data_IF_865186886851
#
_entry.id   IF_865186886851
#
_cell.length_a   1.000
_cell.length_b   1.000
_cell.length_c   1.000
_cell.angle_alpha   90.00
_cell.angle_beta   90.00
_cell.angle_gamma   90.00
#
_symmetry.space_group_name_H-M   'P 1'
#
loop_
_entity.id
_entity.type
_entity.pdbx_description
1 polymer ?
#
# COMPACT_ATOMS: atom_id res chain seq x y z
N UNK A 1 -31.67 -55.99 -18.09
CA UNK A 1 -31.59 -54.65 -17.48
C UNK A 1 -30.09 -54.13 -17.46
N UNK A 2 -30.18 -52.73 -17.98
CA UNK A 2 -28.56 -52.02 -18.51
C UNK A 2 -28.69 -50.58 -18.92
N UNK A 3 -29.89 -50.39 -19.64
CA UNK A 3 -29.90 -49.21 -20.18
C UNK A 3 -30.18 -47.95 -18.76
N UNK A 4 -30.56 -47.55 -17.79
CA UNK A 4 -30.84 -46.97 -17.00
C UNK A 4 -29.30 -47.11 -15.88
N UNK A 5 -28.69 -47.91 -16.05
CA UNK A 5 -27.36 -47.98 -15.52
C UNK A 5 -26.16 -46.83 -15.83
N UNK A 6 -26.41 -47.24 -17.55
CA UNK A 6 -25.27 -46.54 -18.24
C UNK A 6 -25.76 -44.60 -17.44
N UNK A 7 -26.87 -44.07 -17.48
CA UNK A 7 -27.50 -43.01 -17.54
C UNK A 7 -27.07 -42.55 -16.36
N UNK A 8 -27.09 -43.52 -15.49
CA UNK A 8 -26.73 -43.37 -13.92
C UNK A 8 -25.20 -42.68 -13.79
N UNK A 9 -24.61 -44.09 -14.55
CA UNK A 9 -23.12 -43.91 -15.02
C UNK A 9 -22.15 -42.42 -15.08
N UNK A 10 -22.87 -42.18 -16.50
CA UNK A 10 -23.04 -41.04 -16.98
C UNK A 10 -22.96 -39.70 -15.88
N UNK A 11 -24.41 -39.30 -15.51
CA UNK A 11 -24.47 -38.56 -14.55
C UNK A 11 -23.69 -38.37 -13.21
N UNK A 12 -23.40 -39.73 -12.67
CA UNK A 12 -22.32 -39.19 -11.55
C UNK A 12 -21.29 -39.03 -12.02
N UNK A 13 -20.58 -39.05 -13.32
CA UNK A 13 -19.44 -38.61 -13.86
C UNK A 13 -19.64 -37.45 -14.28
N UNK A 14 -20.66 -36.45 -14.43
CA UNK A 14 -20.61 -35.79 -14.79
C UNK A 14 -20.62 -34.30 -13.76
N UNK A 15 -21.45 -35.19 -12.63
CA UNK A 15 -21.35 -35.05 -11.08
C UNK A 15 -20.14 -34.81 -10.75
N UNK A 16 -19.08 -35.72 -10.38
CA UNK A 16 -17.76 -35.69 -10.23
C UNK A 16 -17.11 -34.31 -11.18
N UNK A 17 -17.28 -34.41 -12.06
CA UNK A 17 -16.41 -33.47 -13.07
C UNK A 17 -17.26 -31.93 -12.54
N UNK A 18 -18.53 -31.86 -12.37
CA UNK A 18 -18.80 -30.44 -11.47
C UNK A 18 -18.04 -30.11 -10.10
N UNK A 19 -18.48 -31.03 -9.41
CA UNK A 19 -17.46 -30.65 -8.37
C UNK A 19 -16.13 -30.58 -8.29
N UNK A 20 -15.44 -31.15 -9.39
CA UNK A 20 -14.20 -31.38 -9.53
C UNK A 20 -13.99 -29.75 -10.00
N UNK A 21 -14.45 -28.99 -10.66
CA UNK A 21 -14.31 -28.11 -11.42
C UNK A 21 -15.14 -26.70 -10.38
N UNK A 22 -15.51 -26.86 -9.27
CA UNK A 22 -16.17 -26.16 -8.58
C UNK A 22 -15.36 -25.99 -7.35
N UNK A 23 -14.30 -26.94 -7.49
CA UNK A 23 -12.94 -27.07 -6.52
C UNK A 23 -12.40 -26.39 -6.97
N UNK A 24 -12.01 -25.97 -8.54
CA UNK A 24 -10.88 -25.18 -8.80
C UNK A 24 -11.35 -23.79 -8.67
N UNK A 25 -12.55 -23.27 -8.69
CA UNK A 25 -13.12 -22.03 -8.35
C UNK A 25 -12.88 -21.51 -6.44
N UNK A 26 -11.44 -21.05 -7.19
CA UNK A 26 -11.12 -19.92 -5.08
C UNK A 26 -12.21 -19.57 -4.73
N UNK A 27 -13.43 -20.05 -3.93
CA UNK A 27 -14.25 -19.75 -2.79
C UNK A 27 -13.26 -18.24 -1.91
N UNK A 28 -14.35 -17.59 -2.89
CA UNK A 28 -13.50 -16.16 -2.45
C UNK A 28 -14.23 -15.77 -1.14
N UNK A 29 -13.99 -16.84 0.58
CA UNK A 29 -14.13 -16.35 1.32
C UNK A 29 -13.25 -16.72 2.11
N UNK A 30 -12.56 -15.91 3.15
CA UNK A 30 -11.89 -16.54 4.13
C UNK A 30 -10.29 -16.70 4.24
N UNK A 31 -9.26 -16.27 4.38
CA UNK A 31 -8.33 -16.61 4.46
C UNK A 31 -7.80 -18.08 5.46
N UNK A 32 -7.03 -18.37 4.70
CA UNK A 32 -6.13 -19.95 5.47
C UNK A 32 -4.77 -19.39 5.12
N UNK A 33 -4.13 -19.70 6.98
CA UNK A 33 -3.15 -18.92 7.30
C UNK A 33 -1.64 -20.15 6.60
N UNK A 34 -1.59 -20.81 5.78
CA UNK A 34 -0.57 -21.62 5.45
C UNK A 34 -0.23 -21.46 3.76
N UNK A 35 -0.81 -19.99 3.83
CA UNK A 35 -0.12 -19.28 2.54
C UNK A 35 1.28 -18.27 2.76
N UNK A 36 1.40 -18.40 3.48
CA UNK A 36 2.49 -17.31 4.16
C UNK A 36 4.44 -18.07 3.51
N UNK A 37 4.12 -19.09 3.89
CA UNK A 37 5.43 -19.80 3.31
C UNK A 37 5.53 -20.32 2.35
N UNK A 38 4.29 -20.79 1.44
CA UNK A 38 4.46 -20.87 0.33
C UNK A 38 4.19 -19.95 -0.65
N UNK A 39 3.83 -19.01 -0.50
CA UNK A 39 3.76 -17.28 -1.31
C UNK A 39 5.05 -16.62 -1.03
N UNK A 40 5.80 -17.33 0.14
CA UNK A 40 7.26 -16.25 0.19
C UNK A 40 8.48 -17.26 -0.70
N UNK A 41 7.95 -18.86 -0.59
CA UNK A 41 8.47 -19.18 -1.61
C UNK A 41 8.98 -19.61 -3.10
N UNK A 42 7.26 -19.16 -3.58
CA UNK A 42 6.70 -18.82 -5.11
C UNK A 42 7.95 -17.61 -5.52
N UNK A 43 7.19 -16.32 -4.51
CA UNK A 43 7.90 -15.16 -4.71
C UNK A 43 8.82 -15.17 -5.13
N UNK A 44 10.03 -15.93 -4.04
CA UNK A 44 11.80 -16.36 -3.93
C UNK A 44 12.04 -17.07 -5.53
N UNK A 45 11.74 -17.53 -5.62
CA UNK A 45 11.79 -18.55 -7.23
C UNK A 45 11.37 -17.82 -8.40
N UNK A 46 10.38 -16.71 -8.32
CA UNK A 46 9.81 -16.05 -9.27
C UNK A 46 11.01 -14.96 -9.21
N UNK A 47 11.28 -14.10 -8.17
CA UNK A 47 12.46 -13.60 -7.87
C UNK A 47 13.93 -13.69 -9.08
N UNK A 48 13.92 -14.79 -8.42
CA UNK A 48 15.58 -15.71 -8.80
C UNK A 48 15.68 -16.18 -10.53
N UNK A 49 14.16 -16.39 -10.73
CA UNK A 49 14.24 -16.74 -12.35
C UNK A 49 14.09 -15.46 -12.85
N UNK A 50 13.36 -14.21 -12.19
CA UNK A 50 13.94 -13.22 -13.21
C UNK A 50 15.21 -12.45 -12.96
N UNK A 51 15.92 -12.95 -12.27
CA UNK A 51 17.24 -12.39 -11.93
C UNK A 51 18.14 -13.28 -13.46
N UNK A 52 18.15 -14.80 -13.25
CA UNK A 52 18.48 -15.98 -14.20
C UNK A 52 18.54 -15.29 -15.37
N UNK A 53 16.91 -14.95 -15.68
CA UNK A 53 16.79 -14.64 -17.41
C UNK A 53 17.33 -13.13 -17.84
N UNK A 54 17.82 -12.64 -16.83
CA UNK A 54 18.99 -10.99 -17.42
C UNK A 54 17.78 -9.90 -17.95
N UNK A 55 16.56 -9.93 -17.49
CA UNK A 55 15.64 -8.88 -17.03
C UNK A 55 15.66 -7.81 -16.30
N UNK A 56 16.57 -7.55 -15.76
CA UNK A 56 16.84 -6.13 -14.91
C UNK A 56 16.48 -4.77 -15.40
N UNK A 57 14.76 -5.10 -15.12
CA UNK A 57 13.79 -4.45 -15.02
C UNK A 57 13.30 -3.81 -13.37
N UNK A 58 14.53 -2.14 -13.20
CA UNK A 58 14.35 -1.47 -12.49
C UNK A 58 12.69 -1.91 -11.60
N UNK A 59 12.93 -2.15 -10.14
CA UNK A 59 12.13 -2.65 -9.09
C UNK A 59 11.43 -0.96 -8.81
N UNK A 60 10.65 -0.74 -9.53
CA UNK A 60 10.02 0.89 -10.02
C UNK A 60 9.19 0.38 -8.30
N UNK A 61 9.17 0.79 -7.05
CA UNK A 61 8.03 0.95 -5.76
C UNK A 61 7.02 2.02 -6.19
N UNK A 62 5.99 1.34 -6.71
CA UNK A 62 4.68 1.82 -7.10
C UNK A 62 4.06 2.25 -5.38
N UNK A 63 4.85 3.48 -5.07
CA UNK A 63 3.85 4.10 -3.76
C UNK A 63 2.99 4.92 -4.33
N UNK A 64 1.47 4.15 -3.69
CA UNK A 64 0.29 4.56 -3.87
C UNK A 64 0.24 6.36 -3.67
N UNK A 65 0.84 7.07 -4.29
CA UNK A 65 0.62 8.67 -4.63
C UNK A 65 -0.46 8.72 -5.52
N UNK A 66 -2.51 8.25 -5.26
CA UNK A 66 -2.63 9.00 -5.69
C UNK A 66 -3.35 10.36 -5.58
N UNK A 67 -2.54 11.48 -6.31
CA UNK A 67 -2.53 12.91 -6.28
C UNK A 67 -2.32 13.61 -7.74
N UNK A 68 -3.78 13.46 -8.25
CA UNK A 68 -3.63 13.62 -9.75
C UNK A 68 -2.76 15.01 -10.13
N UNK A 69 -1.90 14.68 -11.09
CA UNK A 69 -0.70 15.84 -11.58
C UNK A 69 -1.15 16.65 -12.67
N UNK A 70 -1.48 17.65 -12.28
CA UNK A 70 -1.54 19.04 -13.27
C UNK A 70 -1.15 20.11 -12.25
N UNK A 71 -0.32 21.23 -12.75
CA UNK A 71 0.64 22.02 -12.52
C UNK A 71 1.88 21.99 -12.05
N UNK A 72 2.61 22.45 -13.05
CA UNK A 72 3.73 23.63 -12.95
C UNK A 72 4.83 23.34 -12.28
N UNK A 73 6.53 23.93 -12.44
CA UNK A 73 7.57 23.51 -12.37
C UNK A 73 7.86 24.46 -10.81
N UNK A 74 7.07 23.94 -9.62
CA UNK A 74 7.44 24.92 -8.34
C UNK A 74 7.95 24.22 -6.97
N UNK A 75 8.55 22.67 -7.70
CA UNK A 75 8.82 21.40 -6.93
C UNK A 75 9.82 22.08 -5.91
N UNK A 76 10.82 22.70 -6.65
CA UNK A 76 12.26 23.21 -6.07
C UNK A 76 12.18 23.85 -4.84
N UNK A 77 11.07 24.79 -4.88
CA UNK A 77 10.92 25.60 -4.10
C UNK A 77 10.45 24.92 -2.72
N UNK A 78 9.42 24.32 -2.70
CA UNK A 78 9.07 23.41 -1.53
C UNK A 78 10.19 22.52 -0.75
N UNK A 79 11.37 21.73 -1.56
CA UNK A 79 12.23 21.27 -1.06
C UNK A 79 12.91 21.61 -0.45
N UNK A 80 13.93 23.11 -0.84
CA UNK A 80 14.56 23.69 0.38
C UNK A 80 13.57 23.59 1.46
N UNK A 81 12.40 24.21 1.46
CA UNK A 81 11.55 24.78 2.88
C UNK A 81 11.27 23.32 3.94
N UNK A 82 11.43 22.37 3.18
CA UNK A 82 11.35 20.91 4.22
C UNK A 82 12.42 20.68 4.57
N UNK A 83 13.63 20.93 4.30
CA UNK A 83 14.84 20.39 4.33
C UNK A 83 15.19 19.76 5.46
N UNK A 84 14.71 21.41 6.67
CA UNK A 84 15.10 20.75 8.06
C UNK A 84 14.29 20.07 8.84
N UNK A 85 13.14 19.79 8.30
CA UNK A 85 12.26 19.14 8.48
C UNK A 85 12.79 17.22 8.57
N UNK A 86 13.98 17.09 7.29
CA UNK A 86 14.43 15.72 7.06
C UNK A 86 15.86 15.91 8.34
N UNK A 87 16.22 17.02 8.40
CA UNK A 87 17.29 16.75 9.53
C UNK A 87 17.27 16.86 10.99
N UNK A 88 15.56 17.34 11.35
CA UNK A 88 15.38 17.20 13.00
C UNK A 88 14.29 16.77 12.76
N UNK A 89 14.08 15.48 13.55
CA UNK A 89 12.45 14.56 13.39
C UNK A 89 12.10 14.84 14.69
N UNK A 90 12.58 15.91 16.11
CA UNK A 90 10.56 16.46 16.56
C UNK A 90 10.21 17.45 15.88
N UNK A 91 11.19 18.16 15.30
CA UNK A 91 10.42 19.48 14.19
C UNK A 91 9.48 18.71 13.22
N UNK A 92 9.86 17.45 12.66
CA UNK A 92 9.42 16.88 11.63
C UNK A 92 8.09 16.56 12.12
N UNK A 93 8.50 15.61 12.97
CA UNK A 93 6.76 15.14 13.79
C UNK A 93 5.51 15.87 14.14
N UNK A 94 5.98 16.95 14.73
CA UNK A 94 5.63 18.48 15.33
C UNK A 94 4.80 18.92 13.96
N UNK A 95 5.51 18.82 12.53
CA UNK A 95 4.87 19.53 11.41
C UNK A 95 4.25 18.77 10.75
N UNK A 96 3.91 17.82 10.81
CA UNK A 96 3.73 16.23 9.94
C UNK A 96 2.79 16.28 10.87
N UNK A 97 1.98 16.45 12.64
CA UNK A 97 0.89 16.29 13.27
C UNK A 97 0.25 17.50 13.21
N UNK A 98 0.87 18.75 13.24
CA UNK A 98 -0.08 19.80 13.04
C UNK A 98 -0.66 20.14 11.81
N UNK A 99 -0.29 19.72 10.24
CA UNK A 99 -0.72 19.50 9.13
C UNK A 99 -1.76 18.67 9.04
N UNK A 100 -1.64 17.33 9.76
CA UNK A 100 -2.65 16.37 9.75
C UNK A 100 -3.60 17.22 10.60
N UNK A 101 -3.73 17.65 11.51
CA UNK A 101 -4.89 18.32 12.20
C UNK A 101 -5.37 19.18 11.75
N UNK A 102 -4.47 20.08 11.20
CA UNK A 102 -5.50 21.75 10.66
C UNK A 102 -6.10 21.46 8.84
N UNK A 103 -5.52 19.80 8.70
CA UNK A 103 -5.90 19.47 7.29
C UNK A 103 -5.54 20.60 6.28
N UNK A 104 -4.81 21.18 5.99
CA UNK A 104 -4.43 22.14 5.29
C UNK A 104 -2.67 21.60 5.07
N UNK A 105 -2.49 21.67 3.81
CA UNK A 105 -0.84 20.70 3.15
C UNK A 105 -0.20 21.91 2.89
N UNK A 106 -0.42 23.36 3.21
CA UNK A 106 0.44 24.09 3.29
C UNK A 106 1.05 24.64 4.25
N UNK A 107 0.26 23.85 5.65
CA UNK A 107 0.68 24.15 7.00
C UNK A 107 2.85 23.36 7.13
N UNK A 108 2.89 21.96 6.18
CA UNK A 108 3.75 21.44 6.80
C UNK A 108 4.76 22.57 5.94
N UNK A 109 5.19 22.90 4.88
CA UNK A 109 6.29 23.66 4.67
C UNK A 109 6.31 24.59 4.65
N UNK A 110 5.61 25.43 5.59
CA UNK A 110 5.20 26.52 6.09
C UNK A 110 6.11 26.20 7.70
N UNK A 111 5.39 25.25 8.55
CA UNK A 111 6.03 24.75 9.38
C UNK A 111 7.76 24.63 9.56
N UNK A 112 8.02 23.49 8.54
CA UNK A 112 9.27 23.64 8.45
C UNK A 112 10.21 24.56 7.87
N UNK A 113 10.16 25.66 7.32
CA UNK A 113 10.63 26.73 7.41
C UNK A 113 10.32 27.83 8.21
N UNK A 114 9.66 27.94 9.21
CA UNK A 114 8.77 28.98 9.79
C UNK A 114 8.79 29.67 9.57
N UNK A 115 7.82 29.79 8.40
CA UNK A 115 7.10 30.60 7.84
C UNK A 115 5.88 31.12 9.00
N UNK A 116 5.85 32.44 8.54
CA UNK A 116 5.17 33.63 9.91
C UNK A 116 4.83 32.89 10.82
N UNK A 117 6.27 32.15 11.56
CA UNK A 117 6.38 31.65 12.91
C UNK A 117 5.15 30.43 13.22
N UNK A 118 4.85 29.63 12.06
CA UNK A 118 4.10 28.75 11.81
C UNK A 118 4.74 27.27 13.03
N UNK A 119 5.87 27.27 12.84
CA UNK A 119 6.36 26.54 14.03
C UNK A 119 5.97 26.51 15.47
N UNK A 120 6.06 27.52 15.79
CA UNK A 120 5.68 28.13 17.87
C UNK A 120 4.19 28.05 17.32
N UNK A 121 3.30 28.53 16.51
CA UNK A 121 1.93 28.45 16.13
C UNK A 121 1.88 26.77 16.26
N UNK A 122 2.35 25.81 15.91
CA UNK A 122 1.78 24.68 15.65
C UNK A 122 2.14 23.92 16.85
N UNK A 123 3.38 24.49 17.93
CA UNK A 123 3.79 23.89 18.91
C UNK A 123 3.11 23.87 20.00
N UNK A 124 2.24 25.23 19.98
CA UNK A 124 1.20 25.64 21.22
C UNK A 124 -0.21 24.85 20.39
N UNK A 125 -0.64 24.85 18.99
CA UNK A 125 -1.57 24.15 18.97
C UNK A 125 -1.98 22.41 18.79
N UNK A 126 -0.98 22.28 18.68
CA UNK A 126 -0.64 20.50 18.65
C UNK A 126 -0.32 20.54 20.28
N UNK A 127 0.38 20.96 21.11
CA UNK A 127 0.32 20.80 22.44
C UNK A 127 -1.05 21.64 23.58
N UNK A 128 -1.55 22.06 22.35
CA UNK A 128 -2.87 23.00 23.78
C UNK A 128 -3.61 21.73 24.55
N UNK A 129 -3.27 21.87 26.25
CA UNK A 129 -3.93 20.80 27.11
C UNK A 129 -3.72 19.98 27.53
N UNK A 130 -1.98 19.72 26.96
CA UNK A 130 -1.33 18.25 26.74
C UNK A 130 -0.44 18.51 28.22
N UNK A 131 -0.01 19.58 28.68
CA UNK A 131 0.73 20.05 29.79
C UNK A 131 -0.31 20.17 31.13
N UNK A 132 -0.18 18.61 31.79
CA UNK A 132 -0.96 18.09 33.21
C UNK A 132 0.01 17.40 33.85
#
# INVERSE_FOLDING_TARGET
MGFQSNKIVMYLQLALVLVLLASIVPQITARPSRDLEQQSQAKLLDHLLRIRLGEGGSIHHKRHHKRSSNYDDGFDVDYQRVQKCYDDEETNELCQRCSKVTKSSLVFPMCCSNEDETLTWCREYVYYGIQT
#
